data_IF_675980450667
#
_entry.id   IF_675980450667
#
_cell.length_a   1.000
_cell.length_b   1.000
_cell.length_c   1.000
_cell.angle_alpha   90.00
_cell.angle_beta   90.00
_cell.angle_gamma   90.00
#
_symmetry.space_group_name_H-M   'P 1'
#
loop_
_entity.id
_entity.type
_entity.pdbx_description
1 polymer ?
#
# COMPACT_ATOMS: atom_id res chain seq x y z
N UNK A 1 -8.57 27.71 -15.26
CA UNK A 1 -8.12 26.84 -13.86
C UNK A 1 -7.15 26.86 -13.11
N UNK A 2 -6.97 26.36 -12.12
CA UNK A 2 -5.37 26.91 -11.52
C UNK A 2 -4.99 25.83 -11.50
N UNK A 3 -3.50 26.08 -11.57
CA UNK A 3 -2.66 24.10 -11.15
C UNK A 3 -3.66 23.69 -10.07
N UNK A 4 -3.76 23.82 -9.17
CA UNK A 4 -4.73 23.12 -8.19
C UNK A 4 -6.11 22.70 -8.94
N UNK A 5 -6.72 23.13 -9.45
CA UNK A 5 -7.84 22.68 -10.26
C UNK A 5 -7.18 21.46 -10.77
N UNK A 6 -6.53 21.61 -11.74
CA UNK A 6 -5.76 20.61 -12.60
C UNK A 6 -5.22 19.46 -11.76
N UNK A 7 -5.03 19.78 -10.96
CA UNK A 7 -4.29 18.78 -9.90
C UNK A 7 -5.05 17.52 -9.31
N UNK A 8 -6.16 18.36 -8.84
CA UNK A 8 -7.44 18.17 -7.88
C UNK A 8 -8.30 16.80 -8.89
N UNK A 9 -8.50 17.29 -10.53
CA UNK A 9 -8.44 16.79 -11.46
C UNK A 9 -7.87 15.42 -11.73
N UNK A 10 -6.52 15.44 -12.55
CA UNK A 10 -5.96 14.31 -12.18
C UNK A 10 -5.70 13.31 -10.93
N UNK A 11 -5.54 14.19 -9.96
CA UNK A 11 -5.70 13.21 -9.01
C UNK A 11 -6.63 12.22 -8.10
N UNK A 12 -7.89 12.69 -9.26
CA UNK A 12 -9.01 12.09 -8.74
C UNK A 12 -8.99 10.73 -10.11
N UNK A 13 -8.73 11.04 -10.95
CA UNK A 13 -8.47 9.61 -11.67
C UNK A 13 -7.52 8.65 -11.24
N UNK A 14 -6.42 9.42 -10.75
CA UNK A 14 -5.24 8.14 -10.05
C UNK A 14 -5.58 7.65 -8.70
N UNK A 15 -6.71 8.25 -7.82
CA UNK A 15 -6.94 7.83 -6.67
C UNK A 15 -7.92 7.32 -6.46
N UNK A 16 -8.87 6.92 -7.55
CA UNK A 16 -10.34 6.43 -7.59
C UNK A 16 -10.25 5.22 -8.58
N UNK A 17 -11.03 5.83 -10.59
CA UNK A 17 -10.95 4.73 -11.45
C UNK A 17 -9.57 3.95 -11.57
N UNK A 18 -8.23 4.74 -11.90
CA UNK A 18 -7.56 3.92 -11.80
C UNK A 18 -6.42 3.26 -10.82
N UNK A 19 -7.03 3.89 -9.60
CA UNK A 19 -6.22 2.30 -8.39
C UNK A 19 -7.14 1.93 -8.21
N UNK A 20 -8.41 1.85 -8.51
CA UNK A 20 -9.58 0.56 -8.81
C UNK A 20 -9.34 -0.41 -9.78
N UNK A 21 -9.04 -0.32 -10.93
CA UNK A 21 -8.99 -0.85 -12.42
C UNK A 21 -7.32 -1.41 -12.35
N UNK A 22 -6.66 -1.01 -11.47
CA UNK A 22 -5.00 -1.47 -11.81
C UNK A 22 -4.83 -3.06 -11.08
N UNK A 23 -6.02 -3.64 -10.00
CA UNK A 23 -5.51 -4.95 -9.61
C UNK A 23 -5.91 -5.85 -10.77
N UNK A 24 -7.52 -5.50 -11.41
CA UNK A 24 -8.03 -6.38 -12.31
C UNK A 24 -7.30 -6.53 -13.86
N UNK A 25 -6.38 -5.16 -14.27
CA UNK A 25 -5.64 -5.11 -15.20
C UNK A 25 -4.31 -6.43 -14.62
N UNK A 26 -4.14 -6.09 -13.81
CA UNK A 26 -2.81 -6.94 -13.23
C UNK A 26 -3.64 -8.88 -13.13
N UNK A 27 -4.55 -8.91 -12.34
CA UNK A 27 -5.27 -10.04 -12.62
C UNK A 27 -5.42 -10.83 -14.14
N UNK A 28 -5.44 -9.48 -14.60
CA UNK A 28 -5.79 -9.92 -16.28
C UNK A 28 -4.94 -10.55 -17.22
N UNK A 29 -3.54 -9.32 -16.78
CA UNK A 29 -2.17 -10.48 -17.36
C UNK A 29 -1.91 -11.26 -16.60
N UNK A 30 -2.01 -11.35 -15.68
CA UNK A 30 -1.60 -12.86 -15.01
C UNK A 30 -2.19 -14.02 -15.86
N UNK A 31 -3.78 -14.13 -16.51
CA UNK A 31 -4.03 -14.99 -16.67
C UNK A 31 -4.07 -14.98 -18.29
N UNK A 32 -3.82 -13.90 -19.26
CA UNK A 32 -3.10 -13.94 -20.16
C UNK A 32 -2.13 -14.76 -20.38
N UNK A 33 -0.98 -13.84 -19.44
CA UNK A 33 0.62 -14.94 -19.73
C UNK A 33 0.60 -16.58 -19.57
N UNK A 34 -0.67 -16.76 -18.21
CA UNK A 34 -0.76 -18.38 -18.21
C UNK A 34 -1.64 -18.86 -19.49
N UNK A 35 -2.34 -18.46 -19.89
CA UNK A 35 -3.00 -18.96 -21.61
C UNK A 35 -2.51 -19.66 -22.45
N UNK A 36 -1.61 -18.45 -22.80
CA UNK A 36 -0.46 -18.07 -24.00
C UNK A 36 0.68 -18.93 -23.56
N UNK A 37 1.38 -18.76 -22.64
CA UNK A 37 2.83 -18.89 -22.25
C UNK A 37 2.88 -20.07 -21.27
N UNK A 38 1.36 -20.15 -20.57
CA UNK A 38 1.51 -21.44 -19.32
C UNK A 38 2.76 -20.61 -18.42
N UNK A 39 2.76 -19.26 -18.40
CA UNK A 39 3.43 -18.78 -16.69
C UNK A 39 2.55 -18.44 -15.63
N UNK A 40 3.13 -18.95 -14.46
CA UNK A 40 2.46 -18.90 -13.15
C UNK A 40 3.53 -18.33 -12.26
N UNK A 41 4.34 -17.63 -12.69
CA UNK A 41 5.35 -16.70 -11.76
C UNK A 41 4.86 -15.23 -11.36
N UNK A 42 5.27 -14.56 -10.56
CA UNK A 42 5.30 -13.70 -9.90
C UNK A 42 5.19 -12.38 -11.25
N UNK A 43 4.15 -11.42 -11.10
CA UNK A 43 4.54 -10.18 -11.98
C UNK A 43 5.62 -9.06 -12.17
N UNK A 44 6.26 -8.65 -12.77
CA UNK A 44 6.95 -7.71 -12.47
C UNK A 44 5.86 -6.31 -12.29
N UNK A 45 6.38 -5.45 -11.63
CA UNK A 45 5.86 -4.31 -11.85
C UNK A 45 5.62 -3.51 -13.47
N UNK A 46 4.72 -3.42 -13.90
CA UNK A 46 4.71 -2.84 -15.41
C UNK A 46 4.47 -2.01 -15.41
N UNK A 47 3.45 -1.21 -14.47
CA UNK A 47 2.93 0.03 -14.84
C UNK A 47 3.48 1.45 -13.87
N UNK A 48 3.78 2.29 -13.90
CA UNK A 48 3.84 3.44 -13.12
C UNK A 48 3.21 4.64 -14.00
N UNK A 49 2.82 5.44 -13.27
CA UNK A 49 2.31 6.84 -13.60
C UNK A 49 3.45 7.98 -13.39
N UNK A 50 3.08 8.89 -14.30
CA UNK A 50 3.79 10.27 -13.85
C UNK A 50 2.94 11.33 -14.50
N UNK A 51 3.17 12.63 -14.30
CA UNK A 51 2.30 13.58 -14.03
C UNK A 51 3.48 14.97 -14.33
N UNK A 52 3.10 15.82 -15.43
CA UNK A 52 3.71 17.20 -14.95
C UNK A 52 2.63 18.35 -14.55
N UNK A 53 1.93 18.06 -14.14
CA UNK A 53 0.42 19.12 -13.60
C UNK A 53 1.02 19.04 -11.91
N UNK A 54 1.70 20.68 -11.67
CA UNK A 54 2.32 20.78 -10.73
C UNK A 54 3.90 20.67 -10.15
N UNK A 55 4.43 20.16 -11.96
CA UNK A 55 5.89 19.76 -11.92
C UNK A 55 6.63 20.85 -12.89
N UNK A 56 5.84 21.10 -13.77
CA UNK A 56 6.08 21.66 -14.82
C UNK A 56 6.67 23.32 -14.85
N UNK A 57 7.89 23.63 -14.86
CA UNK A 57 8.10 25.13 -14.98
C UNK A 57 8.07 25.78 -16.53
N UNK A 58 8.17 25.29 -17.35
CA UNK A 58 8.33 25.71 -18.51
C UNK A 58 7.16 26.83 -18.72
N UNK A 59 7.20 28.03 -19.04
CA UNK A 59 6.82 28.49 -19.70
C UNK A 59 5.07 29.87 -18.64
N UNK A 60 5.32 28.52 -17.15
CA UNK A 60 4.08 28.74 -16.25
C UNK A 60 4.50 29.09 -15.10
N UNK A 61 4.19 30.63 -15.16
CA UNK A 61 4.92 31.73 -14.00
C UNK A 61 4.10 30.87 -12.71
N UNK A 62 3.09 30.58 -12.35
CA UNK A 62 2.10 30.07 -11.37
C UNK A 62 2.48 28.18 -10.89
N UNK A 63 3.44 27.66 -11.58
CA UNK A 63 4.66 26.75 -10.93
C UNK A 63 5.76 27.50 -10.72
N UNK A 64 6.13 26.94 -9.45
CA UNK A 64 7.22 27.19 -8.22
C UNK A 64 7.70 25.54 -7.42
N UNK A 65 8.80 26.25 -6.48
CA UNK A 65 9.48 25.12 -5.63
C UNK A 65 8.39 25.02 -4.60
N UNK A 66 7.59 25.73 -3.93
CA UNK A 66 6.66 25.81 -3.40
C UNK A 66 5.19 24.69 -3.94
N UNK A 67 5.09 25.08 -5.40
CA UNK A 67 3.90 24.00 -5.47
C UNK A 67 4.33 23.11 -5.89
N UNK A 68 5.75 22.74 -6.48
CA UNK A 68 5.54 21.50 -6.42
C UNK A 68 6.05 20.60 -5.41
N UNK A 69 6.32 21.25 -4.25
CA UNK A 69 6.11 20.59 -2.91
C UNK A 69 4.93 20.11 -2.32
N UNK A 70 3.89 21.16 -2.52
CA UNK A 70 2.74 21.07 -2.24
C UNK A 70 2.05 20.17 -3.35
N UNK A 71 2.36 20.04 -3.97
CA UNK A 71 1.63 19.06 -4.99
C UNK A 71 2.10 17.76 -4.67
N UNK A 72 3.43 17.06 -4.67
CA UNK A 72 3.91 16.05 -3.50
C UNK A 72 3.43 15.66 -2.15
N UNK A 73 3.32 16.52 -1.62
CA UNK A 73 3.02 16.48 -0.27
C UNK A 73 1.47 16.01 -0.12
N UNK A 74 0.86 16.99 -1.15
CA UNK A 74 -1.01 16.43 -2.06
C UNK A 74 -0.93 14.32 -2.41
N UNK A 75 -0.73 14.55 -2.98
CA UNK A 75 -0.20 13.17 -3.43
C UNK A 75 0.56 12.05 -2.42
N UNK A 76 1.03 12.10 -1.62
CA UNK A 76 1.38 11.51 -0.74
C UNK A 76 0.56 11.32 0.48
N UNK A 77 0.01 11.98 0.59
CA UNK A 77 -1.76 12.47 1.69
C UNK A 77 -2.52 11.42 1.46
N UNK A 78 -2.94 11.49 -0.33
CA UNK A 78 -4.07 10.97 -0.48
C UNK A 78 -3.58 9.33 -1.03
N UNK A 79 -2.17 8.68 -0.91
CA UNK A 79 -1.81 7.47 -1.13
C UNK A 79 -1.82 6.99 -0.04
N UNK A 80 -1.13 7.83 1.01
CA UNK A 80 -1.06 6.88 2.71
C UNK A 80 -2.66 7.22 2.82
N UNK A 81 -3.73 8.01 2.99
CA UNK A 81 -4.52 7.39 3.52
C UNK A 81 -5.01 6.26 2.46
N UNK A 82 -5.43 6.17 1.44
CA UNK A 82 -6.12 5.22 0.59
C UNK A 82 -5.24 3.33 1.38
N UNK A 83 -4.02 3.50 1.54
CA UNK A 83 -3.33 2.32 2.19
C UNK A 83 -3.57 2.42 3.59
N UNK A 84 -4.12 2.97 4.18
CA UNK A 84 -4.25 3.20 5.68
C UNK A 84 -5.90 2.56 5.85
N UNK A 85 -6.45 2.94 5.08
CA UNK A 85 -7.77 2.75 4.73
C UNK A 85 -8.20 1.00 4.49
N UNK A 86 -7.16 0.84 3.38
CA UNK A 86 -7.20 -0.32 3.14
C UNK A 86 -6.51 -1.87 4.02
N UNK A 87 -5.83 -1.29 4.70
CA UNK A 87 -4.94 -2.12 5.50
C UNK A 87 -5.70 -2.67 6.84
N UNK A 88 -6.29 -1.35 7.34
CA UNK A 88 -7.56 -1.44 8.41
C UNK A 88 -8.69 -2.00 8.07
N UNK A 89 -9.08 -2.42 6.31
CA UNK A 89 -10.39 -3.54 6.41
C UNK A 89 -9.51 -4.57 6.55
N UNK A 90 -8.32 -4.84 5.10
CA UNK A 90 -7.88 -6.23 5.38
C UNK A 90 -7.25 -6.86 6.64
N UNK A 91 -7.03 -6.22 7.91
CA UNK A 91 -6.71 -6.70 9.30
C UNK A 91 -8.71 -6.75 10.05
N UNK A 92 -9.71 -6.60 9.16
CA UNK A 92 -10.96 -6.60 9.44
C UNK A 92 -10.86 -8.15 9.22
N UNK A 93 -10.69 -8.49 7.99
CA UNK A 93 -10.62 -9.71 6.90
C UNK A 93 -10.11 -10.80 7.56
N UNK A 94 -8.74 -10.78 7.77
CA UNK A 94 -7.77 -11.52 8.08
C UNK A 94 -7.69 -11.90 9.90
N UNK A 95 -9.10 -12.63 10.07
CA UNK A 95 -9.03 -12.84 11.52
C UNK A 95 -9.08 -14.45 11.84
N UNK A 96 -8.17 -14.73 10.82
CA UNK A 96 -7.78 -16.21 11.55
C UNK A 96 -7.42 -16.38 12.54
N UNK A 97 -7.23 -17.63 13.59
CA UNK A 97 -6.30 -17.43 14.65
C UNK A 97 -4.98 -18.28 14.45
N UNK A 98 -4.03 -18.43 15.00
CA UNK A 98 -2.78 -19.38 14.90
C UNK A 98 -3.16 -20.91 15.08
N UNK A 99 -3.77 -20.90 15.73
CA UNK A 99 -4.49 -22.55 16.19
C UNK A 99 -5.09 -22.76 14.57
N UNK A 100 -5.60 -22.11 14.05
CA UNK A 100 -6.35 -22.57 12.96
C UNK A 100 -5.39 -22.61 11.52
N UNK A 101 -4.42 -21.83 11.93
CA UNK A 101 -3.25 -21.60 9.93
C UNK A 101 -2.51 -21.41 10.54
N UNK A 102 -1.32 -22.28 9.97
CA UNK A 102 -0.15 -21.81 10.15
C UNK A 102 1.10 -20.54 9.80
N UNK A 103 1.42 -19.40 10.09
CA UNK A 103 2.10 -18.59 9.47
C UNK A 103 3.76 -18.69 9.76
N UNK A 104 3.75 -17.78 8.50
CA UNK A 104 5.62 -17.45 8.52
C UNK A 104 5.96 -17.11 9.43
N UNK A 105 7.12 -17.57 9.96
CA UNK A 105 8.28 -17.57 11.41
C UNK A 105 8.48 -16.06 11.42
N UNK A 106 8.62 -15.38 10.23
CA UNK A 106 8.88 -13.79 10.13
C UNK A 106 7.72 -12.93 10.63
N UNK A 107 6.48 -13.71 10.15
CA UNK A 107 5.51 -12.62 10.88
C UNK A 107 5.07 -12.40 12.09
N UNK A 108 5.62 -12.92 12.81
CA UNK A 108 5.36 -12.46 14.78
C UNK A 108 6.74 -11.72 14.86
N UNK A 109 7.76 -11.98 14.40
CA UNK A 109 9.07 -11.27 14.69
C UNK A 109 8.65 -9.66 14.35
N UNK A 110 8.44 -9.63 12.74
CA UNK A 110 7.80 -8.41 12.60
C UNK A 110 6.81 -7.73 13.24
N UNK A 111 6.06 -8.51 14.10
CA UNK A 111 4.84 -7.64 14.60
C UNK A 111 5.49 -7.84 16.43
N UNK A 112 6.61 -8.09 16.90
CA UNK A 112 7.44 -8.04 17.87
C UNK A 112 8.08 -6.92 17.41
N UNK A 113 8.80 -5.96 16.52
CA UNK A 113 9.84 -5.44 16.35
C UNK A 113 8.73 -4.06 16.12
N UNK A 114 7.59 -4.08 15.53
CA UNK A 114 6.71 -3.15 15.22
C UNK A 114 5.65 -2.77 16.46
N UNK A 115 5.52 -4.02 17.59
CA UNK A 115 5.63 -3.44 19.19
C UNK A 115 6.34 -2.57 19.44
N UNK A 116 7.19 -2.52 19.64
CA UNK A 116 8.41 -1.76 20.44
C UNK A 116 8.41 -0.04 19.67
N UNK A 117 8.22 -0.32 18.19
CA UNK A 117 8.26 1.16 17.68
C UNK A 117 7.23 1.84 17.92
N UNK A 118 5.57 1.21 18.27
CA UNK A 118 4.15 0.99 18.38
C UNK A 118 3.63 1.22 19.38
N UNK A 119 4.33 1.41 20.99
CA UNK A 119 4.17 0.74 22.39
C UNK A 119 2.00 1.22 22.47
N UNK A 120 1.86 2.51 22.23
CA UNK A 120 0.73 2.73 22.39
C UNK A 120 -0.57 2.09 21.45
N UNK A 121 -0.16 1.54 19.89
CA UNK A 121 -0.81 1.06 19.27
C UNK A 121 -0.82 -0.70 19.68
N UNK A 122 0.22 -1.29 20.15
CA UNK A 122 0.28 -2.54 20.35
C UNK A 122 -0.29 -2.44 21.59
N UNK A 123 -0.44 -1.49 23.23
CA UNK A 123 -1.34 -1.49 23.77
C UNK A 123 -2.89 -1.38 23.67
N UNK A 124 -3.66 -0.80 22.40
CA UNK A 124 -4.44 -0.78 21.90
C UNK A 124 -5.64 -2.11 21.54
N UNK A 125 -4.38 -2.99 20.85
CA UNK A 125 -4.39 -4.27 20.73
C UNK A 125 -5.68 -4.83 21.35
N UNK A 126 -6.73 -5.48 21.17
CA UNK A 126 -7.71 -6.08 21.85
C UNK A 126 -7.77 -7.43 22.84
N UNK A 127 -7.56 -7.93 23.52
CA UNK A 127 -6.95 -9.28 23.86
C UNK A 127 -7.32 -10.36 23.16
N UNK A 128 -8.48 -10.45 22.91
CA UNK A 128 -9.35 -11.28 21.85
C UNK A 128 -8.65 -11.14 20.25
N UNK A 129 -7.72 -10.99 20.09
CA UNK A 129 -7.17 -10.47 18.78
C UNK A 129 -5.28 -10.74 18.56
N UNK A 130 -5.14 -11.09 19.89
CA UNK A 130 -3.79 -11.42 20.27
C UNK A 130 -3.07 -12.08 19.42
N UNK A 131 -4.18 -13.60 19.18
CA UNK A 131 -4.11 -14.94 18.54
C UNK A 131 -4.32 -14.82 17.36
N UNK A 132 -4.42 -13.35 16.66
CA UNK A 132 -4.57 -13.56 15.02
C UNK A 132 -3.42 -12.55 14.22
N UNK A 133 -2.25 -13.54 14.18
CA UNK A 133 -1.27 -12.51 13.33
C UNK A 133 -1.10 -11.92 12.50
N UNK A 134 -2.41 -12.12 11.62
CA UNK A 134 -2.17 -10.85 10.13
C UNK A 134 -3.08 -9.73 10.52
N UNK A 135 -3.75 -9.87 11.46
CA UNK A 135 -4.73 -8.75 11.83
C UNK A 135 -3.92 -7.68 12.83
N UNK A 136 -2.93 -8.72 13.54
CA UNK A 136 -1.80 -7.90 14.27
C UNK A 136 -1.22 -6.86 13.65
N UNK A 137 -0.34 -7.75 12.66
CA UNK A 137 0.61 -6.86 12.33
C UNK A 137 -0.17 -5.90 11.24
N UNK A 138 -1.09 -6.27 10.46
CA UNK A 138 -1.79 -5.19 9.37
C UNK A 138 -2.03 -4.12 10.67
N UNK A 139 -2.49 -4.37 11.39
CA UNK A 139 -2.96 -3.10 12.54
C UNK A 139 -1.73 -2.33 12.55
N UNK A 140 -0.50 -2.79 13.40
CA UNK A 140 0.95 -2.32 13.06
C UNK A 140 1.32 -2.05 12.17
N UNK A 141 1.09 -2.38 10.82
CA UNK A 141 1.49 -1.27 9.51
C UNK A 141 0.49 -0.48 9.53
N UNK A 142 -1.15 -0.20 9.91
CA UNK A 142 -1.78 0.80 9.91
C UNK A 142 -1.05 2.26 10.33
N UNK A 143 -0.67 1.64 11.98
CA UNK A 143 0.15 2.83 12.57
C UNK A 143 1.23 3.25 11.87
N UNK A 144 2.05 2.64 11.97
CA UNK A 144 3.26 3.14 10.81
C UNK A 144 2.96 3.68 9.61
N UNK A 145 1.91 3.30 8.82
CA UNK A 145 1.39 4.35 7.88
C UNK A 145 0.87 5.63 8.04
N UNK A 146 0.21 5.50 9.26
CA UNK A 146 0.06 6.85 10.22
C UNK A 146 0.86 7.78 10.46
N UNK A 147 2.26 7.01 11.27
CA UNK A 147 3.02 7.58 11.55
C UNK A 147 3.99 8.39 10.30
N UNK A 148 4.31 7.58 9.59
CA UNK A 148 4.39 8.05 7.78
C UNK A 148 3.81 9.25 7.31
N UNK A 149 2.46 9.19 7.45
CA UNK A 149 1.70 10.78 7.24
C UNK A 149 2.34 12.15 8.20
N UNK A 150 2.02 11.74 9.27
CA UNK A 150 2.13 12.69 10.28
C UNK A 150 3.58 12.84 10.70
N UNK A 151 4.78 12.47 9.84
CA UNK A 151 6.17 12.41 9.51
C UNK A 151 6.93 12.27 11.05
N UNK A 152 6.17 11.20 11.92
CA UNK A 152 6.70 11.10 13.50
C UNK A 152 8.43 9.46 13.35
N UNK A 153 8.50 9.51 14.24
CA UNK A 153 9.71 8.47 14.01
C UNK A 153 9.37 7.02 13.91
N UNK A 154 8.48 6.40 13.82
CA UNK A 154 8.01 5.12 13.53
C UNK A 154 7.49 5.09 11.79
N UNK A 155 7.90 6.08 11.19
CA UNK A 155 7.40 6.11 9.79
C UNK A 155 7.83 5.42 9.17
N UNK A 156 7.46 4.77 7.83
CA UNK A 156 8.58 4.07 7.35
C UNK A 156 9.10 5.01 6.57
N UNK A 157 10.52 4.85 5.69
CA UNK A 157 11.55 5.18 5.37
C UNK A 157 11.14 5.52 3.99
N UNK A 158 10.94 4.12 3.20
CA UNK A 158 10.48 4.42 2.04
C UNK A 158 9.23 3.14 1.80
N UNK A 159 8.67 3.27 0.49
CA UNK A 159 7.71 2.50 0.33
C UNK A 159 8.15 1.21 0.43
N UNK A 160 9.26 0.93 0.16
CA UNK A 160 9.73 -0.41 0.13
C UNK A 160 9.57 -1.48 1.07
N UNK A 161 9.54 -1.10 2.14
CA UNK A 161 9.83 -1.24 3.38
C UNK A 161 8.40 -1.48 3.75
N UNK A 162 6.87 -0.65 3.27
CA UNK A 162 5.62 -0.99 3.16
C UNK A 162 5.52 -2.68 2.25
N UNK A 163 6.03 -2.30 1.37
CA UNK A 163 5.46 -3.05 0.22
C UNK A 163 6.14 -4.43 0.80
N UNK A 164 7.21 -4.72 1.16
CA UNK A 164 8.28 -5.66 1.98
C UNK A 164 7.02 -6.15 2.83
N UNK A 165 6.35 -5.34 3.54
CA UNK A 165 5.77 -5.96 4.44
C UNK A 165 3.99 -6.47 4.62
N UNK A 166 3.98 -6.15 3.42
CA UNK A 166 2.29 -6.40 2.70
C UNK A 166 2.75 -7.70 2.05
N UNK A 167 4.30 -7.93 1.23
CA UNK A 167 4.83 -9.21 0.74
C UNK A 167 5.12 -9.98 1.75
N UNK A 168 5.41 -10.20 2.71
CA UNK A 168 5.07 -11.22 3.78
C UNK A 168 4.02 -11.85 4.24
N UNK A 169 3.02 -10.79 4.27
CA UNK A 169 1.87 -11.48 4.75
C UNK A 169 1.04 -11.82 3.37
N UNK A 170 0.92 -11.64 2.17
CA UNK A 170 1.11 -12.38 0.69
C UNK A 170 1.91 -13.40 0.60
N UNK A 171 2.77 -13.75 0.88
CA UNK A 171 4.14 -15.29 0.77
C UNK A 171 3.07 -15.97 2.06
N UNK A 172 3.29 -15.30 3.11
CA UNK A 172 2.75 -16.51 4.23
C UNK A 172 1.33 -17.30 4.33
N UNK A 173 0.16 -16.32 4.15
CA UNK A 173 -1.10 -16.56 3.04
C UNK A 173 -0.97 -17.46 2.34
N UNK A 174 -0.31 -17.58 0.91
CA UNK A 174 0.11 -18.28 0.04
C UNK A 174 0.36 -19.52 0.46
N UNK A 175 1.71 -19.67 1.53
CA UNK A 175 2.49 -20.74 1.69
C UNK A 175 1.99 -21.50 2.86
N UNK A 176 0.76 -21.07 3.47
CA UNK A 176 0.08 -21.83 4.61
C UNK A 176 -1.42 -21.83 4.27
N UNK A 177 -2.18 -22.18 3.24
CA UNK A 177 -3.36 -22.43 2.25
C UNK A 177 -4.39 -21.32 2.58
N UNK A 178 -3.89 -20.16 2.90
CA UNK A 178 -4.61 -18.90 3.19
C UNK A 178 -4.89 -18.38 1.41
N UNK A 179 -4.76 -19.15 0.51
CA UNK A 179 -5.10 -18.42 -1.03
C UNK A 179 -6.60 -18.11 -0.40
N UNK A 180 -7.84 -18.59 -0.35
CA UNK A 180 -9.06 -18.32 -0.43
C UNK A 180 -9.66 -17.75 0.90
N UNK A 181 -7.77 -17.53 1.89
CA UNK A 181 -8.98 -16.80 2.76
C UNK A 181 -8.44 -14.94 3.06
N UNK A 182 -8.28 -14.64 2.05
CA UNK A 182 -7.77 -13.47 2.00
C UNK A 182 -6.62 -12.84 1.25
N UNK A 183 -5.81 -13.63 0.36
CA UNK A 183 -4.59 -13.75 -0.41
C UNK A 183 -4.85 -13.13 -1.47
N UNK A 184 -6.02 -13.29 -1.93
CA UNK A 184 -6.56 -11.81 -3.14
C UNK A 184 -6.71 -10.79 -2.99
N UNK A 185 -6.99 -10.08 -1.77
CA UNK A 185 -7.26 -8.75 -1.24
C UNK A 185 -5.88 -8.44 -0.68
N UNK A 186 -5.28 -9.22 -0.45
CA UNK A 186 -3.69 -8.50 0.24
C UNK A 186 -2.52 -8.40 -1.19
N UNK A 187 -2.84 -9.16 -2.38
CA UNK A 187 -2.47 -9.46 -3.31
C UNK A 187 -2.46 -7.79 -4.27
N UNK A 188 -3.91 -7.52 -3.95
CA UNK A 188 -4.83 -6.39 -4.80
C UNK A 188 -3.94 -4.90 -4.30
N UNK A 189 -4.01 -4.83 -2.69
CA UNK A 189 -3.05 -3.84 -2.12
C UNK A 189 -1.66 -3.90 -2.62
N UNK A 190 -0.78 -5.10 -2.50
CA UNK A 190 0.15 -5.26 -3.33
C UNK A 190 0.57 -4.37 -4.65
N UNK A 191 -0.26 -5.16 -5.63
CA UNK A 191 -0.25 -4.46 -6.94
C UNK A 191 0.15 -3.01 -6.96
N UNK A 192 -1.19 -2.27 -5.96
CA UNK A 192 -1.34 -0.51 -5.71
C UNK A 192 -0.06 -0.02 -5.26
N UNK A 193 0.84 -0.52 -4.25
CA UNK A 193 1.75 -0.47 -3.43
C UNK A 193 2.29 -0.05 -4.81
N UNK A 194 3.27 -1.18 -5.45
CA UNK A 194 4.45 -1.44 -5.99
C UNK A 194 4.25 -0.51 -7.13
N UNK A 195 2.76 -0.25 -7.69
CA UNK A 195 2.80 0.86 -8.63
C UNK A 195 2.63 2.32 -8.52
N UNK A 196 2.05 2.61 -7.27
CA UNK A 196 2.16 4.01 -7.06
C UNK A 196 3.49 3.99 -5.31
N UNK A 197 3.52 3.32 -5.05
CA UNK A 197 4.45 3.86 -3.97
C UNK A 197 3.97 4.53 -2.76
N UNK A 198 4.55 5.27 -2.29
CA UNK A 198 3.97 6.81 -1.38
C UNK A 198 3.19 8.40 -2.44
N UNK A 199 3.28 8.35 -3.33
CA UNK A 199 2.94 8.88 -4.23
C UNK A 199 1.82 8.72 -5.29
N UNK A 200 0.71 9.24 -5.69
CA UNK A 200 0.07 8.76 -7.03
C UNK A 200 0.46 8.69 -8.28
N UNK A 201 1.83 9.60 -8.31
CA UNK A 201 2.67 9.63 -9.94
C UNK A 201 3.78 10.22 -9.42
N UNK A 202 5.03 9.52 -10.45
CA UNK A 202 5.77 10.82 -10.54
C UNK A 202 6.05 12.38 -11.07
N UNK A 203 6.69 13.07 -10.30
CA UNK A 203 6.19 14.53 -11.28
C UNK A 203 7.32 14.76 -12.03
N UNK A 204 7.29 15.13 -13.23
CA UNK A 204 7.95 15.50 -14.44
C UNK A 204 8.45 16.77 -14.14
N UNK A 205 9.55 17.06 -13.66
CA UNK A 205 9.81 18.44 -13.37
C UNK A 205 11.12 18.60 -14.71
#
# INVERSE_FOLDING_TARGET
>A
PTVQDEFEHVSFYLSDPIYRVLPVFYESLAQALKLVYGYEGALPRVLRFASWVGGDMDGNPNVNAQTVEDTLRSQRTQALRRYIDEVRHLAQLLSQTDDRAAVDAELPMRSGRYRELLPEIAAAIRPRHTDMPYRVLLTLIAGRLQATLAGTLARYGHADEFIGDIELIASSLWNNGGRHAGWFAVNRLLWRARSFGFHLARLDV
#
